data_IF_113209382758
#
_entry.id   IF_113209382758
#
_cell.length_a   1.000
_cell.length_b   1.000
_cell.length_c   1.000
_cell.angle_alpha   90.00
_cell.angle_beta   90.00
_cell.angle_gamma   90.00
#
_symmetry.space_group_name_H-M   'P 1'
#
loop_
_entity.id
_entity.type
_entity.pdbx_description
1 polymer ?
#
# COMPACT_ATOMS: atom_id res chain seq x y z
N UNK A 1 -21.84 2.97 23.27
CA UNK A 1 -21.37 3.09 22.57
C UNK A 1 -19.79 1.81 22.77
N UNK A 2 -19.66 0.91 22.23
CA UNK A 2 -18.66 -0.10 22.73
C UNK A 2 -17.03 0.16 21.93
N UNK A 3 -16.58 1.09 22.80
CA UNK A 3 -15.03 1.19 22.76
C UNK A 3 -14.81 -0.35 22.73
N UNK A 4 -13.86 -0.78 21.48
CA UNK A 4 -12.70 -2.12 21.56
C UNK A 4 -11.46 -1.35 22.10
N UNK A 5 -11.39 -1.19 23.24
CA UNK A 5 -9.45 -1.56 23.87
C UNK A 5 -9.33 -2.67 23.31
N UNK A 6 -7.78 -2.41 22.20
CA UNK A 6 -7.05 -2.91 21.59
C UNK A 6 -7.13 -3.78 20.25
N UNK A 7 -8.07 -2.49 19.41
CA UNK A 7 -7.67 -2.55 17.97
C UNK A 7 -6.60 -1.45 18.00
N UNK A 8 -5.58 -2.35 16.43
CA UNK A 8 -4.73 -1.74 16.29
C UNK A 8 -4.41 -1.68 15.14
N UNK A 9 -4.24 -0.08 14.60
CA UNK A 9 -4.34 0.96 13.60
C UNK A 9 -3.61 -0.08 12.52
N UNK A 10 -3.82 0.41 11.45
CA UNK A 10 -3.44 -0.49 10.23
C UNK A 10 -1.56 -0.09 10.02
N UNK A 11 -0.74 1.63 10.91
CA UNK A 11 -0.08 1.92 10.44
C UNK A 11 0.51 0.84 11.99
N UNK A 12 0.20 0.91 12.57
CA UNK A 12 0.96 -0.32 14.15
C UNK A 12 0.89 -1.66 13.67
N UNK A 13 0.16 -1.87 13.27
CA UNK A 13 0.68 -3.59 12.60
C UNK A 13 1.13 -3.54 11.36
N UNK A 14 1.40 -2.52 10.47
CA UNK A 14 2.68 -2.08 9.41
C UNK A 14 4.04 -2.48 10.09
N UNK A 15 4.00 -1.21 11.06
CA UNK A 15 5.08 -1.44 12.42
C UNK A 15 5.62 -2.65 12.61
N UNK A 16 4.81 -3.50 13.32
CA UNK A 16 4.81 -4.34 13.98
C UNK A 16 5.54 -5.43 12.78
N UNK A 17 4.93 -5.78 11.63
CA UNK A 17 5.26 -6.23 10.72
C UNK A 17 6.69 -6.34 10.19
N UNK A 18 7.28 -4.75 10.28
CA UNK A 18 8.49 -4.84 9.85
C UNK A 18 9.37 -5.42 10.81
N UNK A 19 9.10 -4.46 11.89
CA UNK A 19 10.34 -5.44 13.32
C UNK A 19 10.31 -6.99 13.11
N UNK A 20 9.46 -7.52 13.16
CA UNK A 20 9.54 -9.00 12.89
C UNK A 20 10.56 -9.32 11.79
N UNK A 21 10.24 -8.57 10.56
CA UNK A 21 10.76 -9.40 9.69
C UNK A 21 11.91 -8.96 8.99
N UNK A 22 12.25 -7.66 9.25
CA UNK A 22 13.20 -6.34 8.48
C UNK A 22 12.45 -5.73 7.08
N UNK A 23 11.35 -6.32 7.01
CA UNK A 23 10.92 -6.02 5.06
C UNK A 23 9.47 -5.12 5.62
N UNK A 24 9.41 -3.70 4.89
CA UNK A 24 7.79 -3.60 4.96
C UNK A 24 6.67 -3.99 3.70
N UNK A 25 6.01 -4.58 4.90
CA UNK A 25 4.84 -5.48 3.74
C UNK A 25 4.54 -4.83 3.26
N UNK A 26 3.98 -5.35 1.66
CA UNK A 26 2.94 -4.34 0.94
C UNK A 26 2.07 -3.92 1.20
N UNK A 27 1.34 -3.01 0.42
CA UNK A 27 -0.02 -2.66 0.76
C UNK A 27 -1.37 -4.13 0.53
N UNK A 28 -0.90 -4.87 -0.24
CA UNK A 28 -1.49 -6.40 -0.35
C UNK A 28 -1.57 -7.11 0.57
N UNK A 29 0.19 -7.12 1.06
CA UNK A 29 0.33 -7.91 2.05
C UNK A 29 -0.34 -7.63 3.61
N UNK A 30 -0.22 -6.29 3.70
CA UNK A 30 -0.49 -5.01 4.71
C UNK A 30 -2.84 -5.59 5.15
N UNK A 31 -3.15 -5.73 3.80
CA UNK A 31 -4.47 -5.39 2.94
C UNK A 31 -4.95 -7.10 3.74
N UNK A 32 -3.90 -8.29 3.74
CA UNK A 32 -4.22 -9.64 3.83
C UNK A 32 -3.99 -10.16 5.45
N UNK A 33 -3.22 -9.20 6.09
CA UNK A 33 -2.79 -9.42 7.27
C UNK A 33 -4.10 -8.52 8.40
N UNK A 34 -4.89 -7.73 7.91
CA UNK A 34 -6.39 -7.39 8.10
C UNK A 34 -7.38 -7.95 8.03
N UNK A 35 -7.60 -8.46 7.20
CA UNK A 35 -8.91 -8.88 6.43
C UNK A 35 -8.58 -10.49 6.25
N UNK A 36 -7.70 -11.24 6.22
CA UNK A 36 -7.56 -12.95 6.35
C UNK A 36 -6.96 -13.40 7.86
N UNK A 37 -7.33 -14.63 8.01
CA UNK A 37 -7.02 -15.27 8.79
C UNK A 37 -5.46 -15.84 8.53
N UNK A 38 -4.96 -16.52 9.37
CA UNK A 38 -3.47 -16.41 9.80
C UNK A 38 -3.35 -17.94 8.48
N UNK A 39 -4.07 -18.42 7.98
CA UNK A 39 -4.26 -19.37 7.03
C UNK A 39 -4.21 -18.81 5.44
N UNK A 40 -4.27 -17.38 5.54
CA UNK A 40 -4.35 -17.09 4.43
C UNK A 40 -5.83 -16.55 3.64
N UNK A 41 -6.99 -16.99 4.33
CA UNK A 41 -8.31 -17.01 3.81
C UNK A 41 -8.83 -15.56 4.03
N UNK A 42 -10.14 -14.69 3.67
CA UNK A 42 -10.15 -13.63 3.54
C UNK A 42 -11.79 -14.13 4.61
N UNK A 43 -11.52 -13.04 6.09
CA UNK A 43 -12.82 -12.97 6.75
C UNK A 43 -14.29 -12.89 6.05
N UNK A 44 -13.89 -12.14 5.04
CA UNK A 44 -15.19 -11.21 4.27
C UNK A 44 -14.80 -11.89 2.86
N UNK A 45 -16.39 -11.94 2.38
CA UNK A 45 -16.26 -11.86 0.86
C UNK A 45 -15.69 -10.74 0.00
N UNK A 46 -16.53 -9.80 0.43
CA UNK A 46 -16.23 -8.56 -0.10
C UNK A 46 -14.69 -7.70 0.05
N UNK A 47 -14.08 -8.51 1.14
CA UNK A 47 -12.64 -8.00 1.24
C UNK A 47 -11.58 -8.86 -0.44
N UNK A 48 -11.86 -10.14 -0.23
CA UNK A 48 -11.75 -11.42 -0.91
C UNK A 48 -11.82 -10.47 -2.29
N UNK A 49 -12.93 -10.17 -3.01
CA UNK A 49 -13.54 -9.25 -4.16
C UNK A 49 -12.82 -8.46 -4.46
N UNK A 50 -12.68 -7.42 -3.54
CA UNK A 50 -11.86 -6.37 -3.50
C UNK A 50 -10.40 -6.42 -4.35
N UNK A 51 -9.91 -7.39 -3.10
CA UNK A 51 -8.60 -8.20 -3.33
C UNK A 51 -8.15 -8.50 -4.82
N UNK A 52 -8.92 -9.22 -5.19
CA UNK A 52 -8.93 -10.08 -6.40
C UNK A 52 -9.23 -9.35 -7.66
N UNK A 53 -10.20 -8.14 -7.45
CA UNK A 53 -10.23 -7.20 -8.46
C UNK A 53 -8.92 -6.02 -8.36
N UNK A 54 -8.31 -5.82 -7.28
CA UNK A 54 -7.11 -5.03 -7.83
C UNK A 54 -6.06 -5.50 -7.80
N UNK A 55 -5.79 -6.99 -7.58
CA UNK A 55 -4.78 -7.60 -8.18
C UNK A 55 -4.58 -8.32 -9.81
N UNK A 56 -5.78 -8.52 -10.55
CA UNK A 56 -6.24 -8.39 -11.97
C UNK A 56 -6.23 -6.99 -12.25
N UNK A 57 -6.45 -6.33 -12.03
CA UNK A 57 -6.06 -4.72 -12.81
C UNK A 57 -4.48 -4.31 -12.43
N UNK A 58 -3.78 -4.83 -11.40
CA UNK A 58 -2.25 -4.78 -11.48
C UNK A 58 -1.69 -5.65 -12.69
N UNK A 59 -1.99 -6.74 -12.93
CA UNK A 59 -1.31 -8.00 -13.47
C UNK A 59 -1.84 -7.63 -14.96
N UNK A 60 -3.36 -6.98 -15.33
CA UNK A 60 -3.81 -6.26 -16.33
C UNK A 60 -2.68 -5.10 -17.51
N UNK A 61 -1.99 -4.24 -16.10
CA UNK A 61 -1.02 -2.92 -15.98
C UNK A 61 -0.02 -3.81 -16.70
N UNK A 62 0.79 -4.68 -15.83
CA UNK A 62 2.44 -4.89 -15.98
C UNK A 62 1.81 -5.75 -17.66
N UNK A 63 1.23 -6.65 -18.24
CA UNK A 63 0.91 -6.60 -18.88
C UNK A 63 1.32 -5.79 -20.49
N UNK A 64 0.16 -4.82 -20.41
CA UNK A 64 0.11 -3.42 -20.96
C UNK A 64 1.41 -2.71 -20.98
N UNK A 65 2.12 -2.58 -19.72
CA UNK A 65 3.64 -2.34 -19.88
C UNK A 65 4.52 -2.97 -20.13
N UNK A 66 4.37 -3.89 -20.27
CA UNK A 66 5.49 -4.80 -20.82
C UNK A 66 5.51 -4.74 -22.29
N UNK A 67 4.13 -4.54 -22.71
CA UNK A 67 4.28 -4.76 -24.34
C UNK A 67 4.42 -3.60 -24.87
N UNK A 68 4.37 -2.43 -24.26
CA UNK A 68 4.79 -1.09 -24.32
C UNK A 68 6.27 -0.79 -24.08
N UNK A 69 6.71 -1.55 -23.47
CA UNK A 69 8.33 -1.75 -23.37
C UNK A 69 8.74 -1.64 -24.43
N UNK A 70 9.93 -0.71 -24.92
CA UNK A 70 10.61 -1.04 -26.45
C UNK A 70 11.88 -2.13 -26.09
N UNK A 71 12.42 -2.48 -24.49
CA UNK A 71 13.13 -3.56 -24.83
C UNK A 71 12.51 -5.02 -23.90
N UNK A 72 11.33 -5.01 -23.98
CA UNK A 72 10.72 -6.16 -23.87
C UNK A 72 10.55 -6.81 -22.47
N UNK A 73 11.47 -6.01 -21.17
CA UNK A 73 11.60 -6.54 -20.29
C UNK A 73 10.02 -6.28 -19.65
N UNK A 74 10.24 -7.34 -18.43
CA UNK A 74 8.88 -7.36 -17.74
C UNK A 74 8.46 -6.21 -16.45
N UNK A 75 7.76 -5.53 -16.84
CA UNK A 75 7.32 -4.42 -15.68
C UNK A 75 7.08 -4.43 -14.90
N UNK A 76 7.13 -4.87 -13.55
CA UNK A 76 6.58 -5.08 -12.43
C UNK A 76 5.91 -3.66 -11.76
N UNK A 77 4.57 -3.61 -11.33
CA UNK A 77 4.06 -2.49 -10.58
C UNK A 77 4.02 -3.05 -9.26
N UNK A 78 4.72 -1.72 -8.72
CA UNK A 78 4.49 -1.61 -7.27
C UNK A 78 3.27 -0.80 -7.15
N UNK A 79 2.28 -1.44 -6.02
CA UNK A 79 0.94 -1.34 -5.38
C UNK A 79 0.49 -0.10 -5.77
N UNK A 80 1.46 1.01 -5.80
CA UNK A 80 1.35 2.20 -5.88
C UNK A 80 0.81 3.21 -7.20
N UNK A 81 1.08 2.21 -8.33
CA UNK A 81 0.77 2.71 -9.55
C UNK A 81 -0.44 2.42 -10.59
N UNK A 82 -1.34 1.56 -9.67
CA UNK A 82 -2.23 0.73 -10.06
C UNK A 82 -3.49 1.77 -10.12
N UNK A 83 -3.67 2.92 -9.39
CA UNK A 83 -4.81 4.17 -9.00
C UNK A 83 -5.12 5.01 -10.40
N UNK A 84 -5.74 5.81 -10.82
CA UNK A 84 -5.72 6.13 -11.86
C UNK A 84 -5.74 7.81 -12.10
N UNK A 85 -4.53 7.47 -12.89
CA UNK A 85 -3.97 8.91 -12.71
C UNK A 85 -4.94 9.96 -13.74
N UNK A 86 -5.73 10.97 -12.98
CA UNK A 86 -6.50 11.94 -13.74
C UNK A 86 -5.60 12.71 -13.59
N UNK A 87 -5.32 13.34 -14.60
CA UNK A 87 -4.89 14.68 -15.37
C UNK A 87 -3.05 14.41 -14.68
N UNK A 88 -2.58 13.44 -14.67
CA UNK A 88 -0.70 13.51 -14.43
C UNK A 88 -1.37 13.51 -12.68
N UNK A 89 -2.31 13.46 -11.39
CA UNK A 89 -2.35 13.30 -10.45
C UNK A 89 -2.72 11.46 -10.52
N UNK A 90 -1.96 10.78 -9.29
CA UNK A 90 -2.68 9.56 -8.63
C UNK A 90 -3.56 9.54 -7.55
N UNK A 91 -4.87 9.38 -8.51
CA UNK A 91 -5.95 9.49 -7.22
C UNK A 91 -6.39 8.29 -6.75
N UNK A 92 -5.46 8.02 -5.56
CA UNK A 92 -5.21 6.33 -5.15
C UNK A 92 -4.85 6.81 -3.50
N UNK A 93 -5.79 5.83 -2.56
CA UNK A 93 -5.02 5.76 -1.17
C UNK A 93 -3.54 5.90 -0.83
N UNK A 94 -3.34 6.60 -1.04
CA UNK A 94 -1.38 6.85 -0.36
C UNK A 94 -0.57 6.98 -1.66
N UNK A 95 -0.76 7.85 -2.33
CA UNK A 95 -0.18 8.45 -3.15
C UNK A 95 1.15 9.06 -2.87
N UNK A 96 2.22 8.74 -2.92
CA UNK A 96 3.85 9.75 -2.80
C UNK A 96 4.00 10.33 -4.02
N UNK A 97 3.58 11.63 -3.99
CA UNK A 97 4.05 12.29 -5.01
C UNK A 97 4.71 12.45 -5.22
N UNK A 98 6.00 11.89 -5.69
CA UNK A 98 7.27 12.75 -5.85
C UNK A 98 7.37 13.93 -7.23
N UNK A 99 6.71 14.90 -6.81
CA UNK A 99 6.78 15.94 -7.49
C UNK A 99 6.21 17.34 -6.42
N UNK A 100 7.30 18.43 -6.23
CA UNK A 100 7.11 19.64 -5.51
C UNK A 100 6.63 20.58 -5.70
N UNK A 101 4.66 20.24 -5.03
CA UNK A 101 4.10 21.31 -5.45
C UNK A 101 3.04 20.80 -3.54
N UNK A 102 3.45 22.25 -2.42
CA UNK A 102 3.28 22.70 -1.09
C UNK A 102 1.40 22.77 -1.78
N UNK A 103 0.99 22.00 -0.72
CA UNK A 103 -1.05 22.48 -0.43
C UNK A 103 -1.17 21.10 1.03
N UNK A 104 -0.50 21.84 2.01
CA UNK A 104 -1.34 21.53 3.56
C UNK A 104 -1.88 20.08 4.29
N UNK A 105 -1.81 18.77 2.70
CA UNK A 105 -2.28 17.50 3.03
C UNK A 105 -0.66 16.42 3.47
N UNK A 106 0.40 16.89 2.68
CA UNK A 106 1.32 15.86 2.48
C UNK A 106 2.17 16.25 3.78
N UNK A 107 2.06 17.06 4.55
CA UNK A 107 2.57 17.32 6.05
C UNK A 107 2.41 16.45 7.25
N UNK A 108 1.20 15.76 6.75
CA UNK A 108 1.06 14.89 7.95
C UNK A 108 1.54 13.55 8.01
N UNK A 109 1.96 13.11 6.22
CA UNK A 109 1.80 11.49 5.81
C UNK A 109 3.06 11.52 5.68
N UNK A 110 4.10 12.33 5.48
CA UNK A 110 5.34 12.32 5.57
C UNK A 110 5.97 12.96 6.64
N UNK A 111 5.22 13.76 7.66
CA UNK A 111 5.34 13.34 9.36
C UNK A 111 5.17 11.95 9.93
N UNK A 112 4.35 10.99 9.58
CA UNK A 112 3.71 9.71 9.94
C UNK A 112 5.12 8.94 9.65
N UNK A 113 5.45 8.78 8.12
CA UNK A 113 6.43 8.21 7.94
C UNK A 113 7.86 9.04 8.19
N UNK A 114 8.28 10.16 8.38
CA UNK A 114 9.43 10.39 9.01
C UNK A 114 9.12 10.36 10.36
N UNK A 115 8.31 10.14 10.85
CA UNK A 115 8.24 9.82 12.74
C UNK A 115 8.31 8.43 12.55
N UNK A 116 7.88 7.71 11.79
CA UNK A 116 8.72 6.03 11.76
C UNK A 116 10.20 5.69 11.31
N UNK A 117 10.25 6.74 10.11
CA UNK A 117 11.95 6.66 9.75
C UNK A 117 12.58 7.32 10.90
N UNK A 118 12.41 8.69 11.72
CA UNK A 118 13.29 8.97 12.57
C UNK A 118 13.26 8.37 14.27
N UNK A 119 12.20 7.47 13.89
CA UNK A 119 12.41 6.20 15.52
C UNK A 119 12.97 5.25 14.85
N UNK A 120 13.39 4.91 12.85
CA UNK A 120 14.51 4.11 12.98
C UNK A 120 15.94 4.31 12.77
N UNK A 121 15.78 5.50 13.03
CA UNK A 121 17.72 6.04 13.11
C UNK A 121 17.94 7.01 14.31
N UNK A 122 16.97 6.85 15.22
CA UNK A 122 17.12 6.80 16.64
C UNK A 122 18.05 5.74 17.94
N UNK A 123 18.70 4.75 16.66
CA UNK A 123 19.00 3.82 17.69
C UNK A 123 20.68 3.80 17.40
#
# INVERSE_FOLDING_TARGET
MVHRTGQKPHAGIRLEAYEKTGVLPSLSDLFKMTHATSDGIFVDPASEKLFNAVASRVEERETQLTQQSPDGLPVKLTTEEVAPRKNGRIVGIGSINKVAKATSYASRRDEENSHLRARMDSQ
#
